data_IF_946247328231
#
_entry.id   IF_946247328231
#
_cell.length_a   1.000
_cell.length_b   1.000
_cell.length_c   1.000
_cell.angle_alpha   90.00
_cell.angle_beta   90.00
_cell.angle_gamma   90.00
#
_symmetry.space_group_name_H-M   'P 1'
#
loop_
_entity.id
_entity.type
_entity.pdbx_description
1 polymer ?
#
# COMPACT_ATOMS: atom_id res chain seq x y z
N UNK A 1 11.93 20.42 -26.69
CA UNK A 1 11.00 19.10 -27.79
C UNK A 1 10.26 18.34 -26.87
N UNK A 2 9.85 18.38 -25.74
CA UNK A 2 8.79 17.10 -25.18
C UNK A 2 8.13 15.99 -26.35
N UNK A 3 8.57 15.30 -26.65
CA UNK A 3 7.62 14.34 -27.39
C UNK A 3 7.00 13.42 -26.49
N UNK A 4 5.70 13.60 -26.46
CA UNK A 4 4.56 13.34 -25.80
C UNK A 4 4.48 12.02 -26.70
N UNK A 5 5.40 10.78 -26.25
CA UNK A 5 5.03 9.26 -26.84
C UNK A 5 3.26 9.09 -26.38
N UNK A 6 2.19 8.99 -27.77
CA UNK A 6 1.50 8.95 -27.16
C UNK A 6 1.14 7.43 -26.73
N UNK A 7 2.22 6.50 -26.48
CA UNK A 7 1.99 5.10 -25.99
C UNK A 7 1.29 4.82 -24.36
N UNK A 8 0.55 4.08 -24.83
CA UNK A 8 -0.46 3.38 -23.83
C UNK A 8 0.33 2.78 -22.66
N UNK A 9 0.73 3.07 -21.28
CA UNK A 9 1.46 2.19 -20.56
C UNK A 9 0.70 0.76 -20.85
N UNK A 10 1.64 -0.07 -20.96
CA UNK A 10 1.65 -1.58 -21.14
C UNK A 10 0.96 -2.51 -20.13
N UNK A 11 -0.74 -2.81 -20.23
CA UNK A 11 -1.31 -3.07 -19.29
C UNK A 11 -1.15 -3.96 -18.30
N UNK A 12 0.59 -4.44 -18.06
CA UNK A 12 0.97 -5.07 -16.73
C UNK A 12 0.96 -4.23 -15.54
N UNK A 13 2.23 -2.67 -16.32
CA UNK A 13 2.34 -1.88 -15.31
C UNK A 13 0.89 -1.16 -14.79
N UNK A 14 0.38 -1.29 -15.66
CA UNK A 14 -0.89 0.10 -15.59
C UNK A 14 -1.97 -0.74 -14.21
N UNK A 15 -2.11 -2.47 -14.53
CA UNK A 15 -2.63 -3.17 -13.59
C UNK A 15 -2.12 -3.34 -12.06
N UNK A 16 -0.83 -3.41 -12.25
CA UNK A 16 -0.39 -3.48 -10.68
C UNK A 16 0.05 -1.87 -10.07
N UNK A 17 0.40 -0.60 -10.61
CA UNK A 17 0.70 0.59 -10.27
C UNK A 17 -0.91 1.19 -10.19
N UNK A 18 -1.99 1.32 -10.76
CA UNK A 18 -2.72 1.32 -10.59
C UNK A 18 -3.80 0.78 -9.22
N UNK A 19 -3.35 -0.40 -8.33
CA UNK A 19 -3.70 -1.17 -7.67
C UNK A 19 -5.18 -1.87 -7.89
N UNK A 20 -5.05 -2.31 -9.22
CA UNK A 20 -6.15 -3.38 -9.80
C UNK A 20 -7.35 -2.07 -10.17
N UNK A 21 -6.96 -0.88 -10.71
CA UNK A 21 -7.70 0.35 -11.17
C UNK A 21 -8.26 0.99 -10.04
N UNK A 22 -7.60 0.90 -8.70
CA UNK A 22 -8.37 1.47 -7.99
C UNK A 22 -7.69 3.22 -7.80
N UNK A 23 -6.73 3.06 -8.21
CA UNK A 23 -5.72 4.69 -8.38
C UNK A 23 -6.65 5.19 -9.78
N UNK A 24 -8.40 4.79 -10.39
CA UNK A 24 -8.66 5.77 -11.28
C UNK A 24 -9.84 6.16 -10.59
N UNK A 25 -9.69 5.58 -9.42
CA UNK A 25 -10.84 6.73 -8.52
C UNK A 25 -10.62 8.27 -8.53
N UNK A 26 -11.81 9.11 -8.85
CA UNK A 26 -12.22 10.61 -9.07
C UNK A 26 -11.53 10.82 -8.15
N UNK A 27 -11.93 10.85 -6.75
CA UNK A 27 -12.06 11.23 -5.22
C UNK A 27 -10.66 10.24 -4.78
N UNK A 28 -9.69 10.93 -4.34
CA UNK A 28 -8.68 10.10 -3.17
C UNK A 28 -7.96 8.87 -3.45
N UNK A 29 -7.43 9.06 -4.61
CA UNK A 29 -7.03 7.62 -5.50
C UNK A 29 -6.06 6.76 -4.17
N UNK A 30 -5.31 7.43 -3.33
CA UNK A 30 -5.08 6.89 -2.32
C UNK A 30 -5.71 6.17 -1.61
N UNK A 31 -6.57 6.71 -1.30
CA UNK A 31 -7.80 5.87 0.03
C UNK A 31 -8.38 5.11 -0.98
N UNK A 32 -8.64 5.24 -2.01
CA UNK A 32 -9.16 3.81 -2.68
C UNK A 32 -8.44 2.44 -3.04
N UNK A 33 -7.37 2.55 -3.15
CA UNK A 33 -6.23 2.10 -3.10
C UNK A 33 -6.05 0.94 -1.68
N UNK A 34 -5.69 1.68 -0.41
CA UNK A 34 -5.84 1.52 0.47
C UNK A 34 -7.27 0.37 1.13
N UNK A 35 -8.34 1.03 0.72
CA UNK A 35 -9.42 0.00 1.06
C UNK A 35 -9.80 -0.96 -0.10
N UNK A 36 -9.05 -1.10 -0.75
CA UNK A 36 -9.09 -2.64 -2.38
C UNK A 36 -8.23 -3.65 -0.97
N UNK A 37 -7.08 -2.64 -1.13
CA UNK A 37 -6.18 -3.61 0.05
C UNK A 37 -6.68 -4.10 1.26
N UNK A 38 -7.60 -3.48 2.52
CA UNK A 38 -8.02 -3.74 2.88
C UNK A 38 -9.55 -4.91 2.87
N UNK A 39 -9.78 -4.33 1.59
CA UNK A 39 -11.16 -5.56 0.77
C UNK A 39 -10.22 -6.85 1.02
N UNK A 40 -9.34 -6.96 0.28
CA UNK A 40 -8.59 -8.04 -0.72
C UNK A 40 -8.10 -8.54 0.69
N UNK A 41 -7.81 -8.28 1.76
CA UNK A 41 -7.29 -8.54 3.21
C UNK A 41 -8.38 -9.16 3.48
N UNK A 42 -9.17 -8.77 4.21
CA UNK A 42 -10.39 -9.12 4.93
C UNK A 42 -10.80 -10.60 4.05
N UNK A 43 -11.38 -10.28 2.78
CA UNK A 43 -11.67 -11.41 1.46
C UNK A 43 -10.90 -12.66 1.99
N UNK A 44 -9.74 -12.83 2.05
CA UNK A 44 -9.07 -14.06 2.26
C UNK A 44 -8.88 -14.16 3.64
N UNK A 45 -8.95 -13.06 4.64
CA UNK A 45 -8.62 -13.66 6.21
C UNK A 45 -10.14 -14.50 6.55
N UNK A 46 -10.99 -14.49 5.76
CA UNK A 46 -12.63 -14.86 6.17
C UNK A 46 -12.37 -16.35 5.69
N UNK A 47 -11.77 -16.47 4.41
CA UNK A 47 -11.57 -18.06 3.81
C UNK A 47 -10.50 -18.88 4.38
N UNK A 48 -9.49 -18.34 4.81
CA UNK A 48 -8.62 -18.97 5.54
C UNK A 48 -8.50 -19.15 7.50
N UNK A 49 -8.82 -20.00 7.61
CA UNK A 49 -9.29 -20.19 9.23
C UNK A 49 -8.16 -20.40 9.92
N UNK A 50 -6.82 -20.61 9.24
CA UNK A 50 -5.01 -20.68 10.09
C UNK A 50 -4.70 -19.37 10.21
N UNK A 51 -4.24 -18.80 11.03
CA UNK A 51 -3.99 -17.17 11.00
C UNK A 51 -2.37 -17.08 10.60
N UNK A 52 -1.08 -18.25 11.17
CA UNK A 52 -0.11 -18.47 10.79
C UNK A 52 -0.38 -18.35 9.02
N UNK A 53 -1.05 -18.98 8.36
CA UNK A 53 -1.51 -19.16 7.04
C UNK A 53 -2.04 -17.51 6.60
N UNK A 54 -3.21 -16.71 7.20
CA UNK A 54 -3.28 -15.18 6.65
C UNK A 54 -2.42 -14.80 7.00
N UNK A 55 -1.41 -14.53 7.85
CA UNK A 55 0.05 -13.99 8.20
C UNK A 55 0.86 -14.35 7.09
N UNK A 56 0.92 -15.36 6.57
CA UNK A 56 2.30 -15.97 5.98
C UNK A 56 1.82 -15.42 4.39
N UNK A 57 0.23 -15.27 3.88
CA UNK A 57 -0.25 -14.58 3.01
C UNK A 57 -0.10 -13.15 2.89
N UNK A 58 -0.24 -12.60 3.69
CA UNK A 58 -0.15 -10.74 3.99
C UNK A 58 1.42 -10.79 3.49
N UNK A 59 1.93 -11.30 4.00
CA UNK A 59 3.91 -11.61 3.99
C UNK A 59 4.77 -11.42 2.62
N UNK A 60 3.74 -12.46 1.85
CA UNK A 60 4.19 -12.87 0.44
C UNK A 60 3.71 -11.93 -0.27
N UNK A 61 2.12 -10.98 0.17
CA UNK A 61 1.69 -10.07 -1.16
C UNK A 61 2.48 -9.04 -0.82
N UNK A 62 2.97 -8.83 0.30
CA UNK A 62 3.67 -7.22 0.86
C UNK A 62 5.19 -7.80 -0.13
N UNK A 63 5.83 -8.57 -0.05
CA UNK A 63 6.99 -9.10 -0.52
C UNK A 63 6.26 -8.81 -2.25
N UNK A 64 5.71 -9.68 -2.94
CA UNK A 64 5.87 -9.50 -4.33
C UNK A 64 5.54 -8.11 -4.92
N UNK A 65 4.26 -7.18 -4.08
CA UNK A 65 3.93 -6.21 -4.66
C UNK A 65 4.64 -5.12 -4.24
N UNK A 66 5.37 -5.18 -3.32
CA UNK A 66 6.99 -4.52 -2.81
C UNK A 66 7.72 -4.72 -4.12
N UNK A 67 7.90 -5.53 -4.85
CA UNK A 67 9.24 -5.62 -5.74
C UNK A 67 8.32 -5.12 -7.00
N UNK A 68 7.18 -5.86 -7.67
CA UNK A 68 6.63 -5.58 -8.22
C UNK A 68 5.97 -3.66 -8.68
N UNK A 69 5.62 -3.01 -7.52
CA UNK A 69 5.43 -1.79 -7.33
C UNK A 69 6.21 -0.84 -7.75
N UNK A 70 7.46 -0.92 -7.28
CA UNK A 70 8.75 -0.82 -7.51
C UNK A 70 8.67 -0.94 -9.09
N UNK A 71 8.91 -1.31 -9.83
CA UNK A 71 9.04 -2.02 -11.08
C UNK A 71 8.02 -0.97 -11.97
N UNK A 72 6.66 -1.20 -11.31
CA UNK A 72 5.83 -0.47 -12.33
C UNK A 72 5.30 0.69 -12.27
N UNK A 73 5.87 1.22 -10.93
CA UNK A 73 6.13 2.84 -10.61
C UNK A 73 6.87 3.39 -11.40
N UNK A 74 8.23 2.69 -11.09
CA UNK A 74 9.18 3.64 -11.91
C UNK A 74 8.92 3.26 -13.59
N UNK A 75 8.36 2.40 -13.82
CA UNK A 75 7.68 2.30 -15.58
C UNK A 75 6.56 3.37 -15.49
N UNK A 76 5.72 3.79 -14.70
CA UNK A 76 4.49 4.41 -14.56
C UNK A 76 5.07 5.68 -15.14
N UNK A 77 6.15 6.47 -14.26
CA UNK A 77 6.48 7.42 -13.99
C UNK A 77 7.05 8.28 -15.90
N UNK A 78 7.11 7.49 -16.51
CA UNK A 78 8.11 7.26 -18.03
C UNK A 78 6.64 7.97 -19.03
N UNK A 79 5.53 7.57 -18.59
CA UNK A 79 4.06 7.50 -19.42
C UNK A 79 3.24 8.51 -18.71
N UNK A 80 3.39 9.00 -17.06
CA UNK A 80 2.18 9.70 -16.35
C UNK A 80 3.13 10.65 -16.02
N UNK A 81 4.50 11.14 -15.88
CA UNK A 81 5.55 12.31 -14.98
C UNK A 81 5.72 11.73 -13.63
N UNK A 82 6.63 12.50 -12.94
CA UNK A 82 6.94 12.15 -11.77
C UNK A 82 5.99 11.64 -10.60
N UNK A 83 5.89 10.60 -9.71
CA UNK A 83 4.76 10.53 -8.99
C UNK A 83 3.24 11.06 -9.55
N UNK A 84 2.60 9.85 -10.26
CA UNK A 84 1.24 10.01 -10.41
C UNK A 84 0.58 9.43 -9.40
N UNK A 85 -0.09 10.51 -8.95
CA UNK A 85 -1.21 10.22 -7.85
C UNK A 85 -2.23 8.90 -8.71
N UNK A 86 -2.70 8.22 -9.51
CA UNK A 86 -3.01 7.15 -9.82
C UNK A 86 -2.09 5.59 -9.37
N UNK A 87 -0.73 5.81 -9.51
CA UNK A 87 -0.11 5.12 -8.47
C UNK A 87 -0.38 4.56 -6.97
N UNK A 88 -0.98 3.73 -6.90
CA UNK A 88 -1.54 3.49 -5.48
C UNK A 88 -1.50 1.87 -5.14
N UNK A 89 0.03 1.78 -5.66
CA UNK A 89 0.54 0.19 -5.49
C UNK A 89 1.65 0.08 -3.59
N UNK A 90 2.19 1.01 -3.87
CA UNK A 90 2.43 1.53 -2.19
C UNK A 90 1.25 2.00 -0.90
N UNK A 91 0.10 2.28 -1.69
CA UNK A 91 -0.86 2.22 -0.56
C UNK A 91 -1.34 1.12 0.10
N UNK A 92 -1.44 0.04 -0.65
CA UNK A 92 -1.43 -1.03 -0.85
C UNK A 92 -0.65 -2.05 0.39
N UNK A 93 0.95 -1.49 -0.09
CA UNK A 93 1.69 -2.23 0.27
C UNK A 93 1.61 -1.58 1.87
N UNK A 94 1.36 -0.38 2.19
CA UNK A 94 1.45 0.28 3.02
C UNK A 94 0.41 -0.55 4.38
N UNK A 95 -0.79 -0.31 3.88
CA UNK A 95 -1.96 -0.70 4.38
C UNK A 95 -1.61 -2.26 4.82
N UNK A 96 -1.11 -3.17 3.89
CA UNK A 96 -1.05 -4.56 4.49
C UNK A 96 0.01 -4.80 5.58
N UNK A 97 1.17 -3.60 5.54
CA UNK A 97 2.07 -3.64 6.67
C UNK A 97 1.41 -3.52 7.87
N UNK A 98 0.63 -2.85 7.81
CA UNK A 98 0.01 -2.36 8.97
C UNK A 98 -1.01 -3.47 9.91
N UNK A 99 -1.52 -4.16 8.66
CA UNK A 99 -2.63 -5.09 8.53
C UNK A 99 -1.63 -6.47 9.32
N UNK A 100 -0.60 -6.72 9.22
CA UNK A 100 0.21 -7.52 9.75
C UNK A 100 -0.18 -7.91 11.47
N UNK A 101 -0.53 -6.67 12.21
CA UNK A 101 -0.46 -6.42 13.64
C UNK A 101 -1.98 -6.92 13.77
N UNK A 102 -2.95 -7.43 13.26
CA UNK A 102 -4.23 -7.84 13.37
C UNK A 102 -4.27 -9.14 14.09
N UNK A 103 -4.81 -8.81 15.49
CA UNK A 103 -4.79 -10.35 16.17
C UNK A 103 -5.62 -11.47 15.46
N UNK A 104 -5.28 -12.46 15.80
CA UNK A 104 -6.23 -13.71 15.87
C UNK A 104 -7.60 -13.68 16.26
N UNK A 105 -8.77 -14.11 15.57
CA UNK A 105 -9.85 -14.22 16.52
C UNK A 105 -10.86 -12.53 15.77
N UNK A 106 -10.76 -12.10 14.30
CA UNK A 106 -11.85 -11.06 14.07
C UNK A 106 -12.36 -9.80 14.43
N UNK A 107 -11.07 -9.55 14.73
CA UNK A 107 -11.54 -8.15 15.60
C UNK A 107 -11.62 -7.17 14.63
N UNK A 108 -12.54 -6.81 14.13
CA UNK A 108 -13.17 -5.65 13.10
C UNK A 108 -12.45 -4.29 13.11
N UNK A 109 -12.13 -4.08 15.02
CA UNK A 109 -12.04 -2.71 15.37
C UNK A 109 -10.13 -2.53 14.80
N UNK A 110 -9.40 -3.83 14.72
CA UNK A 110 -7.90 -4.05 14.56
C UNK A 110 -7.66 -3.31 12.97
N UNK A 111 -8.52 -3.74 12.07
CA UNK A 111 -8.56 -3.99 10.83
C UNK A 111 -9.29 -2.63 10.60
N UNK A 112 -10.06 -2.20 11.00
CA UNK A 112 -10.48 -0.15 10.70
C UNK A 112 -9.12 0.25 11.09
N UNK A 113 -8.24 0.16 12.63
CA UNK A 113 -7.66 0.92 12.98
C UNK A 113 -6.05 0.51 11.99
N UNK A 114 -5.99 -0.34 11.60
CA UNK A 114 -4.85 -0.46 11.27
C UNK A 114 -4.96 0.43 9.68
N UNK A 115 -6.32 0.09 8.96
CA UNK A 115 -6.23 1.48 7.80
C UNK A 115 -6.20 2.78 7.94
N UNK A 116 -6.63 2.93 9.03
CA UNK A 116 -6.82 4.52 9.56
C UNK A 116 -5.18 4.98 10.47
N UNK A 117 -5.02 4.16 11.03
CA UNK A 117 -3.27 4.72 11.14
C UNK A 117 -2.68 4.59 10.02
N UNK A 118 -2.88 3.93 9.26
CA UNK A 118 -1.40 3.80 8.07
C UNK A 118 -2.15 5.46 7.15
N UNK A 119 -3.52 5.43 6.61
CA UNK A 119 -3.36 6.63 5.99
C UNK A 119 -3.40 8.05 7.02
N UNK A 120 -3.40 7.71 8.20
CA UNK A 120 -2.75 8.87 9.04
C UNK A 120 -1.34 9.31 9.19
N UNK A 121 -0.86 8.32 8.97
CA UNK A 121 1.03 8.50 8.62
C UNK A 121 1.14 8.53 7.11
N UNK A 122 0.53 8.29 6.15
CA UNK A 122 0.74 8.60 5.14
C UNK A 122 0.35 9.84 4.89
N UNK A 123 -0.66 9.91 5.28
CA UNK A 123 -1.20 12.10 4.86
C UNK A 123 -0.34 13.01 5.69
N UNK A 124 0.52 12.74 6.83
CA UNK A 124 0.91 13.37 7.65
C UNK A 124 2.46 12.91 7.35
N UNK A 125 3.20 12.40 7.45
CA UNK A 125 4.32 11.69 7.07
C UNK A 125 5.56 12.28 7.79
N UNK A 126 4.89 11.46 9.51
CA UNK A 126 6.26 12.06 10.69
C UNK A 126 7.15 11.14 10.44
N UNK A 127 8.13 12.29 11.28
CA UNK A 127 9.43 10.89 11.79
C UNK A 127 10.39 10.50 10.65
N UNK A 128 10.57 11.10 9.81
CA UNK A 128 11.43 10.79 8.26
C UNK A 128 10.30 10.29 7.22
N UNK A 129 9.20 9.92 7.54
CA UNK A 129 8.39 9.57 6.38
C UNK A 129 8.93 10.10 5.07
N UNK A 130 8.54 11.62 5.22
CA UNK A 130 9.20 12.90 4.04
C UNK A 130 10.41 12.58 3.63
N UNK A 131 11.03 11.89 4.45
CA UNK A 131 12.61 11.84 4.18
C UNK A 131 12.75 10.88 2.23
N UNK A 132 12.03 9.49 2.80
CA UNK A 132 11.68 8.48 1.76
C UNK A 132 11.95 8.68 0.52
N UNK A 133 10.67 10.17 0.22
CA UNK A 133 10.13 10.29 -1.11
C UNK A 133 11.25 11.19 -1.83
N UNK A 134 12.61 11.46 -1.09
CA UNK A 134 13.88 11.59 -1.99
C UNK A 134 14.92 10.29 -2.77
N UNK A 135 14.34 9.12 -2.36
CA UNK A 135 15.01 7.80 -2.90
C UNK A 135 14.28 8.21 -4.21
N UNK A 136 15.21 7.74 -5.29
CA UNK A 136 14.89 7.46 -7.12
C UNK A 136 14.00 6.21 -7.53
N UNK A 137 12.38 7.42 -8.03
CA UNK A 137 11.51 6.79 -9.10
C UNK A 137 10.82 5.91 -7.87
N UNK A 138 10.66 4.49 -8.41
CA UNK A 138 9.57 3.62 -7.70
C UNK A 138 10.12 3.52 -6.47
N UNK A 139 11.45 3.26 -6.26
CA UNK A 139 11.80 3.24 -4.80
C UNK A 139 10.89 4.32 -4.06
N UNK A 140 11.02 5.88 -4.22
CA UNK A 140 10.62 6.65 -3.28
C UNK A 140 9.01 6.26 -2.95
N UNK A 141 8.38 6.49 -4.19
CA UNK A 141 7.07 6.61 -3.67
C UNK A 141 6.40 5.04 -3.26
N UNK A 142 7.71 3.86 -3.01
CA UNK A 142 7.09 3.04 -2.50
C UNK A 142 7.84 2.96 -0.85
N UNK A 143 8.58 3.61 -0.50
CA UNK A 143 9.51 3.64 0.66
C UNK A 143 8.54 4.47 1.84
N UNK A 144 7.87 5.47 1.40
CA UNK A 144 7.12 6.25 2.30
C UNK A 144 6.41 5.73 2.73
N UNK A 145 5.15 5.03 2.61
CA UNK A 145 3.87 4.62 2.46
C UNK A 145 4.30 2.71 3.42
N UNK A 146 5.53 2.33 3.05
CA UNK A 146 5.52 1.36 3.70
C UNK A 146 6.43 1.63 5.08
N UNK A 147 7.07 2.62 5.70
CA UNK A 147 7.41 3.41 6.89
C UNK A 147 5.96 3.44 7.60
N UNK A 148 5.08 3.99 7.00
CA UNK A 148 3.91 4.78 7.13
C UNK A 148 2.89 3.60 7.50
N UNK A 149 3.27 2.00 6.99
CA UNK A 149 2.28 0.97 7.09
C UNK A 149 3.29 0.47 8.57
N UNK A 150 4.83 0.42 8.92
CA UNK A 150 5.01 0.03 9.57
C UNK A 150 5.11 0.98 11.14
N UNK A 151 4.36 2.19 11.43
CA UNK A 151 4.44 3.13 12.09
C UNK A 151 3.17 2.68 12.37
N UNK A 152 1.98 2.81 11.74
CA UNK A 152 0.66 1.49 11.95
C UNK A 152 0.69 0.89 13.14
N UNK A 153 1.40 -0.65 11.99
CA UNK A 153 1.98 -1.69 13.00
C UNK A 153 2.30 -1.78 14.13
N UNK A 154 3.42 -0.93 14.37
CA UNK A 154 4.08 -0.62 15.91
C UNK A 154 2.85 -0.06 16.25
N UNK A 155 2.04 1.01 16.39
CA UNK A 155 1.15 1.92 17.18
C UNK A 155 -0.16 0.37 17.60
N UNK A 156 -0.12 -0.23 16.59
CA UNK A 156 -2.00 -1.34 17.42
C UNK A 156 -0.65 -2.25 17.80
N UNK A 157 0.59 -2.97 17.36
CA UNK A 157 1.27 -3.98 18.06
C UNK A 157 1.65 -3.30 19.73
N UNK A 158 1.82 -2.21 19.87
CA UNK A 158 1.67 -1.67 21.33
C UNK A 158 0.86 -1.39 22.07
N UNK A 159 -0.08 -1.08 21.33
CA UNK A 159 -1.67 -1.06 22.05
C UNK A 159 -1.81 -2.70 22.39
N UNK A 160 -1.78 -3.63 21.38
CA UNK A 160 -2.25 -5.12 22.01
C UNK A 160 -1.55 -5.70 23.18
N UNK A 161 -0.14 -5.10 23.55
CA UNK A 161 0.52 -4.94 24.67
C UNK A 161 0.06 -4.92 26.14
N UNK A 162 -0.72 -3.57 26.14
CA UNK A 162 -0.83 -2.84 26.72
C UNK A 162 -2.74 -2.91 27.28
N UNK A 163 -3.48 -3.78 26.98
CA UNK A 163 -4.70 -4.29 26.94
C UNK A 163 -4.42 -5.77 26.85
#
# INVERSE_FOLDING_TARGET
MKTTDTSKIPFFHNFIATGFGSGYSPVAPGTAGALVATLIWWGYSAAINDYISIISTTAILIIVFTVLGVWSSGVSEKYWGEDPSRVVVDEMVGTWIALLAVPENGHWGYMIAAFALFRFFDILKPLGIRKMEKLPGGYGIMADDILSGIYGMIVILIFRLLV
#
